data_IF_716913293084
#
_entry.id   IF_716913293084
#
_cell.length_a   1.000
_cell.length_b   1.000
_cell.length_c   1.000
_cell.angle_alpha   90.00
_cell.angle_beta   90.00
_cell.angle_gamma   90.00
#
_symmetry.space_group_name_H-M   'P 1'
#
loop_
_entity.id
_entity.type
_entity.pdbx_description
1 polymer ?
#
# COMPACT_ATOMS: atom_id res chain seq x y z
N UNK A 1 19.46 12.43 26.43
CA UNK A 1 18.84 13.37 25.33
C UNK A 1 17.27 13.20 25.58
N UNK A 2 16.66 14.73 25.98
CA UNK A 2 15.34 15.13 25.81
C UNK A 2 14.23 13.94 25.04
N UNK A 3 13.74 13.32 25.51
CA UNK A 3 12.89 12.50 25.06
C UNK A 3 11.19 13.16 24.43
N UNK A 4 12.02 14.53 23.37
CA UNK A 4 10.48 15.17 22.68
C UNK A 4 9.45 13.73 22.09
N UNK A 5 7.97 14.22 22.03
CA UNK A 5 7.88 12.83 21.09
C UNK A 5 7.80 13.32 20.14
N UNK A 6 7.69 12.12 19.33
CA UNK A 6 7.23 12.05 17.76
C UNK A 6 5.95 13.18 17.63
N UNK A 7 6.42 13.63 16.09
CA UNK A 7 5.39 14.16 16.15
C UNK A 7 4.26 13.75 14.94
N UNK A 8 2.76 13.28 16.13
CA UNK A 8 2.00 12.14 15.83
C UNK A 8 1.12 12.57 13.99
N UNK A 9 1.72 13.72 13.82
CA UNK A 9 0.57 14.11 12.30
C UNK A 9 1.37 13.52 11.38
N UNK A 10 2.94 13.47 11.81
CA UNK A 10 3.90 12.81 10.46
C UNK A 10 3.34 11.83 10.25
N UNK A 11 2.93 10.64 11.14
CA UNK A 11 2.89 9.26 11.14
C UNK A 11 1.25 8.91 10.58
N UNK A 12 0.46 9.74 11.13
CA UNK A 12 -0.99 9.97 10.32
C UNK A 12 -1.03 10.34 8.62
N UNK A 13 -0.16 11.64 8.30
CA UNK A 13 0.27 11.94 6.81
C UNK A 13 0.82 10.88 6.58
N UNK A 14 1.23 9.78 6.38
CA UNK A 14 2.05 8.53 5.92
C UNK A 14 0.80 7.83 5.63
N UNK A 15 0.41 7.37 7.10
CA UNK A 15 -0.89 6.84 6.62
C UNK A 15 -1.89 7.35 5.74
N UNK A 16 -2.48 8.07 5.32
CA UNK A 16 -3.52 9.09 4.52
C UNK A 16 -2.59 8.67 3.42
N UNK A 17 -1.36 8.94 2.92
CA UNK A 17 -0.70 8.88 1.65
C UNK A 17 -0.54 7.55 1.69
N UNK A 18 -0.26 6.70 2.41
CA UNK A 18 -0.69 5.01 1.68
C UNK A 18 -1.79 4.94 1.20
N UNK A 19 -2.60 5.41 2.21
CA UNK A 19 -4.41 5.07 1.58
C UNK A 19 -4.49 5.22 0.05
N UNK A 20 -4.20 6.47 -0.12
CA UNK A 20 -4.77 6.89 -1.27
C UNK A 20 -3.73 6.15 -2.51
N UNK A 21 -2.44 6.29 -2.26
CA UNK A 21 -1.25 5.31 -3.32
C UNK A 21 -2.21 3.65 -2.92
N UNK A 22 -2.35 3.25 -2.39
CA UNK A 22 -3.12 1.91 -2.29
C UNK A 22 -4.33 1.74 -3.59
N UNK A 23 -5.06 3.06 -2.98
CA UNK A 23 -6.53 2.82 -3.85
C UNK A 23 -5.96 3.17 -5.61
N UNK A 24 -5.02 3.58 -5.34
CA UNK A 24 -4.55 3.98 -7.08
C UNK A 24 -3.74 2.85 -7.55
N UNK A 25 -3.51 1.75 -6.71
CA UNK A 25 -2.21 0.67 -7.08
C UNK A 25 -3.76 -0.72 -7.49
N UNK A 26 -4.78 -0.33 -7.30
CA UNK A 26 -5.76 -1.18 -6.76
C UNK A 26 -6.54 -1.00 -8.47
N UNK A 27 -6.95 0.18 -8.58
CA UNK A 27 -7.11 1.14 -9.69
C UNK A 27 -6.68 0.55 -10.69
N UNK A 28 -5.10 0.58 -11.18
CA UNK A 28 -4.22 0.41 -11.55
C UNK A 28 -4.43 -1.10 -12.21
N UNK A 29 -4.71 -1.89 -11.10
CA UNK A 29 -4.58 -3.41 -11.92
C UNK A 29 -6.08 -3.69 -12.65
N UNK A 30 -6.68 -3.55 -12.40
CA UNK A 30 -8.71 -3.42 -13.10
C UNK A 30 -8.22 -2.81 -14.22
N UNK A 31 -7.32 -1.58 -14.81
CA UNK A 31 -7.22 -1.34 -15.99
C UNK A 31 -6.53 -2.69 -16.60
N UNK A 32 -4.92 -2.57 -15.97
CA UNK A 32 -3.96 -3.60 -16.66
C UNK A 32 -5.01 -4.77 -16.98
N UNK A 33 -5.41 -5.48 -15.99
CA UNK A 33 -6.50 -6.46 -16.40
C UNK A 33 -7.17 -6.58 -17.79
N UNK A 34 -8.12 -5.40 -17.79
CA UNK A 34 -9.03 -5.12 -18.75
C UNK A 34 -8.11 -4.97 -20.26
N UNK A 35 -6.66 -4.35 -20.45
CA UNK A 35 -5.86 -4.12 -21.19
C UNK A 35 -5.43 -5.56 -21.25
N UNK A 36 -5.29 -6.00 -20.75
CA UNK A 36 -4.55 -7.84 -20.65
C UNK A 36 -5.60 -8.68 -22.03
N UNK A 37 -6.90 -8.70 -21.35
CA UNK A 37 -7.64 -9.31 -21.23
C UNK A 37 -7.95 -8.80 -22.92
N UNK A 38 -8.10 -7.56 -23.46
CA UNK A 38 -8.59 -7.32 -24.23
C UNK A 38 -7.17 -7.64 -25.33
N UNK A 39 -5.96 -7.80 -25.26
CA UNK A 39 -4.64 -7.84 -25.80
C UNK A 39 -4.57 -9.63 -25.89
N UNK A 40 -4.99 -10.91 -25.35
CA UNK A 40 -5.68 -12.06 -25.42
C UNK A 40 -6.90 -11.74 -26.75
N UNK A 41 -7.41 -11.04 -26.33
CA UNK A 41 -8.67 -11.07 -27.09
C UNK A 41 -7.68 -11.34 -28.89
N UNK A 42 -7.16 -9.95 -29.06
CA UNK A 42 -6.56 -9.73 -30.26
C UNK A 42 -5.55 -10.34 -30.97
N UNK A 43 -4.73 -11.46 -29.11
CA UNK A 43 -3.65 -12.59 -30.37
C UNK A 43 -5.04 -13.72 -30.74
N UNK A 44 -5.81 -13.68 -30.30
CA UNK A 44 -6.25 -15.26 -30.33
C UNK A 44 -7.47 -14.84 -31.94
N UNK A 45 -7.68 -13.75 -32.52
CA UNK A 45 -7.77 -13.20 -33.64
C UNK A 45 -6.74 -13.14 -34.26
N UNK A 46 -5.97 -13.31 -34.18
CA UNK A 46 -4.46 -12.86 -35.24
C UNK A 46 -3.98 -14.61 -35.71
N UNK A 47 -3.71 -14.30 -36.85
CA UNK A 47 -3.44 -15.21 -37.88
C UNK A 47 -1.87 -15.68 -37.51
N UNK A 48 -1.10 -17.13 -37.63
CA UNK A 48 0.16 -17.39 -37.07
C UNK A 48 0.93 -16.48 -37.94
N UNK A 49 2.22 -16.53 -37.76
CA UNK A 49 3.02 -17.06 -36.23
C UNK A 49 2.48 -15.60 -35.15
N UNK A 50 1.87 -14.49 -35.76
CA UNK A 50 1.46 -13.20 -34.76
C UNK A 50 1.08 -13.67 -33.45
N UNK A 51 0.18 -14.52 -33.57
CA UNK A 51 -0.48 -14.86 -32.62
C UNK A 51 0.19 -15.20 -31.56
N UNK A 52 1.22 -16.06 -31.85
CA UNK A 52 1.93 -16.57 -31.29
C UNK A 52 3.13 -16.03 -30.27
N UNK A 53 3.68 -14.73 -30.86
CA UNK A 53 4.33 -13.57 -30.38
C UNK A 53 3.46 -12.83 -29.19
N UNK A 54 2.41 -12.66 -29.90
CA UNK A 54 0.97 -11.63 -28.61
C UNK A 54 1.13 -12.49 -27.80
N UNK A 55 0.88 -13.56 -27.70
CA UNK A 55 0.31 -14.42 -26.44
C UNK A 55 2.11 -14.81 -25.57
N UNK A 56 2.70 -14.38 -26.06
CA UNK A 56 4.01 -14.48 -25.66
C UNK A 56 4.21 -13.28 -24.45
N UNK A 57 3.97 -12.05 -25.63
CA UNK A 57 4.06 -10.54 -24.61
C UNK A 57 2.85 -10.64 -23.21
N UNK A 58 1.59 -11.22 -24.12
CA UNK A 58 0.67 -11.26 -22.91
C UNK A 58 0.83 -12.11 -22.18
N UNK A 59 1.91 -13.35 -21.60
CA UNK A 59 2.29 -13.95 -20.59
C UNK A 59 2.81 -12.63 -19.83
N UNK A 60 4.01 -12.15 -20.76
CA UNK A 60 5.06 -10.73 -19.74
C UNK A 60 4.32 -9.66 -18.56
N UNK A 61 3.00 -9.50 -20.01
CA UNK A 61 2.12 -8.74 -18.68
C UNK A 61 1.37 -9.23 -18.03
N UNK A 62 1.22 -10.48 -17.49
CA UNK A 62 0.43 -11.28 -16.71
C UNK A 62 1.19 -11.34 -15.45
N UNK A 63 2.76 -11.59 -15.86
CA UNK A 63 3.70 -11.92 -15.02
C UNK A 63 3.74 -10.68 -14.40
N UNK A 64 3.98 -9.50 -14.88
CA UNK A 64 4.16 -7.91 -14.36
C UNK A 64 3.16 -7.66 -13.30
N UNK A 65 1.65 -7.58 -13.68
CA UNK A 65 0.80 -7.64 -13.09
C UNK A 65 0.57 -8.69 -11.84
N UNK A 66 0.78 -9.87 -12.09
CA UNK A 66 0.75 -10.42 -10.65
C UNK A 66 1.91 -10.05 -9.70
N UNK A 67 3.10 -9.66 -10.20
CA UNK A 67 4.01 -8.83 -9.29
C UNK A 67 3.29 -7.69 -8.31
N UNK A 68 2.88 -6.54 -9.20
CA UNK A 68 2.27 -5.42 -8.76
C UNK A 68 0.94 -6.25 -7.83
N UNK A 69 0.53 -6.83 -7.87
CA UNK A 69 -0.51 -7.32 -7.09
C UNK A 69 -0.23 -7.76 -6.06
N UNK A 70 1.08 -7.99 -5.65
CA UNK A 70 1.73 -8.98 -4.57
C UNK A 70 2.22 -7.36 -3.73
N UNK A 71 2.48 -6.33 -4.80
CA UNK A 71 3.37 -5.21 -4.24
C UNK A 71 2.06 -4.42 -3.41
N UNK A 72 0.99 -4.64 -4.07
CA UNK A 72 0.20 -3.39 -3.34
C UNK A 72 -0.42 -4.49 -2.15
N UNK A 73 -0.54 -6.12 -2.37
CA UNK A 73 -0.86 -6.45 -0.97
C UNK A 73 0.14 -6.19 0.16
N UNK A 74 1.40 -6.13 -0.43
CA UNK A 74 2.37 -5.60 0.94
C UNK A 74 2.49 -4.37 1.41
N UNK A 75 2.02 -3.23 0.73
CA UNK A 75 1.76 -1.86 1.03
C UNK A 75 0.52 -2.04 1.86
N UNK A 76 -0.65 -2.62 1.95
CA UNK A 76 -2.02 -2.88 2.00
C UNK A 76 -1.38 -3.34 3.53
N UNK A 77 -0.55 -3.83 3.76
CA UNK A 77 -0.43 -5.07 5.10
C UNK A 77 1.01 -4.01 5.97
N UNK A 78 1.84 -3.35 5.22
CA UNK A 78 2.42 -1.85 5.76
C UNK A 78 1.49 -1.19 6.21
N UNK A 79 0.19 -0.71 5.59
CA UNK A 79 0.04 0.50 5.94
C UNK A 79 -0.97 -0.14 7.53
N UNK A 80 -1.39 -1.20 7.40
CA UNK A 80 -1.59 -1.78 8.56
C UNK A 80 -1.30 -1.69 9.52
N UNK A 81 0.19 -1.90 10.08
CA UNK A 81 1.23 -1.90 10.88
C UNK A 81 1.56 -0.48 11.00
N UNK A 82 1.66 0.10 10.48
CA UNK A 82 1.62 1.84 10.51
C UNK A 82 0.11 2.13 11.67
N UNK A 83 -0.92 1.45 11.19
CA UNK A 83 -2.23 2.43 12.24
C UNK A 83 -1.81 1.68 13.55
N UNK A 84 -1.41 0.25 13.72
CA UNK A 84 -1.36 -0.62 14.98
C UNK A 84 -0.12 0.45 16.02
N UNK A 85 0.95 1.18 14.85
CA UNK A 85 2.24 1.80 15.45
C UNK A 85 1.34 3.00 15.87
N UNK A 86 0.64 3.68 15.22
CA UNK A 86 -0.02 4.86 15.61
C UNK A 86 -0.89 4.70 17.02
N UNK A 87 -1.33 3.85 16.83
CA UNK A 87 -2.47 3.24 18.00
C UNK A 87 -1.76 3.17 19.64
N UNK A 88 -0.19 2.06 19.53
CA UNK A 88 0.97 2.05 20.48
C UNK A 88 1.42 3.61 20.74
N UNK A 89 1.93 4.45 19.84
CA UNK A 89 2.41 6.24 20.01
C UNK A 89 1.13 6.95 20.66
N UNK A 90 -0.13 6.80 20.47
CA UNK A 90 -1.36 7.57 21.33
C UNK A 90 -0.93 6.94 22.86
N UNK A 91 -1.44 5.77 23.26
CA UNK A 91 -1.22 4.88 24.89
C UNK A 91 -0.24 5.35 25.19
N UNK A 92 1.31 5.31 24.86
CA UNK A 92 2.33 5.86 25.31
C UNK A 92 1.94 7.16 25.87
N UNK A 93 1.34 8.09 24.70
CA UNK A 93 1.35 9.58 24.85
C UNK A 93 0.42 9.79 26.12
N UNK A 94 -0.66 8.61 26.26
CA UNK A 94 -1.44 8.68 27.61
C UNK A 94 -0.55 8.44 28.84
N UNK A 95 -0.05 7.29 28.82
CA UNK A 95 0.59 7.21 30.09
C UNK A 95 1.66 8.46 30.10
N UNK A 96 2.75 8.80 29.57
CA UNK A 96 3.44 10.14 29.52
C UNK A 96 2.29 11.42 30.03
N UNK A 97 1.18 11.85 29.75
CA UNK A 97 0.71 12.46 30.26
C UNK A 97 0.11 12.44 31.71
N UNK A 98 -0.30 11.21 32.08
CA UNK A 98 -0.67 10.68 33.02
C UNK A 98 0.56 10.95 34.42
N UNK A 99 1.87 10.28 33.94
CA UNK A 99 2.84 10.46 34.45
C UNK A 99 3.26 12.00 35.03
N UNK A 100 3.10 12.87 33.77
CA UNK A 100 3.55 14.32 34.32
C UNK A 100 2.62 15.08 35.04
N UNK A 101 1.12 14.34 35.01
CA UNK A 101 0.05 15.06 35.99
C UNK A 101 0.00 14.78 37.33
N UNK A 102 0.41 13.65 37.37
CA UNK A 102 0.88 12.91 38.99
C UNK A 102 2.05 13.72 39.28
N UNK A 103 2.98 13.54 38.61
CA UNK A 103 4.44 14.71 38.91
C UNK A 103 3.94 16.02 39.59
N UNK A 104 3.17 16.67 38.36
CA UNK A 104 3.00 17.91 38.81
C UNK A 104 1.94 18.20 40.49
N UNK A 105 1.07 17.03 40.27
CA UNK A 105 0.05 17.22 41.73
C UNK A 105 0.78 16.84 43.03
N UNK A 106 1.69 15.98 43.36
CA UNK A 106 2.31 15.24 44.39
C UNK A 106 4.01 16.03 44.44
N UNK A 107 4.28 17.41 44.17
CA UNK A 107 5.56 17.91 44.17
C UNK A 107 5.21 19.34 45.19
#
# INVERSE_FOLDING_TARGET
MVHRPSDSRLLLNLINHEKDYIKQLHSLLDYSHASLASFQAYAAASAPPASGVIVAVAGSFAGADEALRRYAGAVDAWRAQLKDLKTLEDDVGTIMRDREILCVYFR
#
